data_IF_074430307953
#
_entry.id   IF_074430307953
#
_cell.length_a   1.000
_cell.length_b   1.000
_cell.length_c   1.000
_cell.angle_alpha   90.00
_cell.angle_beta   90.00
_cell.angle_gamma   90.00
#
_symmetry.space_group_name_H-M   'P 1'
#
loop_
_entity.id
_entity.type
_entity.pdbx_description
1 polymer ?
#
# COMPACT_ATOMS: atom_id res chain seq x y z
N UNK A 1 31.36 -24.69 34.70
CA UNK A 1 29.93 -24.39 34.93
C UNK A 1 29.37 -23.32 35.17
N UNK A 2 29.25 -22.96 35.88
CA UNK A 2 29.14 -21.30 35.89
C UNK A 2 29.75 -20.35 35.06
N UNK A 3 30.90 -20.19 34.37
CA UNK A 3 31.34 -19.10 33.55
C UNK A 3 30.40 -19.58 32.17
N UNK A 4 30.27 -20.81 31.75
CA UNK A 4 29.35 -20.81 30.64
C UNK A 4 27.70 -20.00 30.59
N UNK A 5 27.69 -20.54 32.00
CA UNK A 5 25.65 -20.07 32.14
C UNK A 5 25.75 -18.46 32.00
N UNK A 6 27.05 -17.71 32.55
CA UNK A 6 27.36 -16.18 32.46
C UNK A 6 27.15 -15.70 30.87
N UNK A 7 28.23 -16.32 30.16
CA UNK A 7 28.23 -16.71 28.51
C UNK A 7 27.06 -16.52 27.87
N UNK A 8 26.38 -17.81 28.06
CA UNK A 8 25.12 -17.71 27.86
C UNK A 8 24.00 -16.59 28.00
N UNK A 9 24.07 -16.85 29.55
CA UNK A 9 23.18 -15.44 29.21
C UNK A 9 22.98 -14.08 28.81
N UNK A 10 24.65 -13.58 28.71
CA UNK A 10 25.17 -12.35 28.54
C UNK A 10 24.80 -12.41 26.47
N UNK A 11 25.07 -13.29 26.09
CA UNK A 11 24.69 -13.70 24.16
C UNK A 11 22.57 -13.65 24.51
N UNK A 12 22.26 -14.45 25.54
CA UNK A 12 20.55 -14.21 25.24
C UNK A 12 20.67 -12.38 25.47
N UNK A 13 20.78 -11.76 26.41
CA UNK A 13 20.68 -10.80 26.80
C UNK A 13 20.55 -9.85 25.35
N UNK A 14 21.88 -9.79 24.66
CA UNK A 14 22.00 -9.10 23.76
C UNK A 14 21.68 -9.73 22.30
N UNK A 15 21.18 -10.71 22.64
CA UNK A 15 20.01 -11.36 21.24
C UNK A 15 18.70 -10.59 21.54
N UNK A 16 18.07 -10.56 22.75
CA UNK A 16 16.94 -10.06 23.01
C UNK A 16 16.77 -8.49 23.37
N UNK A 17 18.00 -7.57 23.27
CA UNK A 17 18.19 -6.19 23.09
C UNK A 17 18.20 -5.96 21.76
N UNK A 18 18.48 -7.30 20.46
CA UNK A 18 18.36 -7.53 19.26
C UNK A 18 17.27 -7.86 18.44
N UNK A 19 16.80 -8.65 18.82
CA UNK A 19 15.24 -8.90 18.38
C UNK A 19 14.37 -7.58 18.81
N UNK A 20 14.67 -6.81 19.68
CA UNK A 20 14.00 -5.33 19.51
C UNK A 20 14.00 -4.36 18.57
N UNK A 21 15.35 -4.47 17.49
CA UNK A 21 15.28 -3.79 16.80
C UNK A 21 15.64 -4.25 15.36
N UNK A 22 14.57 -4.83 14.52
CA UNK A 22 14.66 -5.83 13.33
C UNK A 22 15.95 -5.51 12.22
N UNK A 23 15.76 -3.94 11.85
CA UNK A 23 16.22 -3.37 11.15
C UNK A 23 18.04 -3.53 11.54
N UNK A 24 18.46 -3.50 12.93
CA UNK A 24 19.49 -3.77 13.23
C UNK A 24 19.83 -5.49 13.22
N UNK A 25 19.08 -6.32 13.23
CA UNK A 25 19.35 -7.17 13.15
C UNK A 25 19.76 -8.16 11.62
N UNK A 26 19.63 -7.35 10.64
CA UNK A 26 19.61 -7.90 9.27
C UNK A 26 21.10 -7.67 8.88
N UNK A 27 21.23 -6.03 8.85
CA UNK A 27 22.78 -5.78 9.08
C UNK A 27 23.67 -6.43 9.91
N UNK A 28 23.34 -6.80 11.21
CA UNK A 28 24.35 -7.37 12.06
C UNK A 28 24.48 -8.99 11.90
N UNK A 29 23.17 -9.40 11.47
CA UNK A 29 23.45 -11.10 10.93
C UNK A 29 24.18 -10.80 9.40
N UNK A 30 23.85 -10.42 8.03
CA UNK A 30 24.90 -10.08 7.75
C UNK A 30 26.60 -10.24 7.66
N UNK A 31 27.08 -9.53 8.59
CA UNK A 31 28.06 -8.85 9.22
C UNK A 31 28.56 -10.01 10.14
N UNK A 32 27.78 -10.91 10.94
CA UNK A 32 28.04 -12.08 11.70
C UNK A 32 27.96 -13.24 10.69
N UNK A 33 27.24 -13.28 9.74
CA UNK A 33 27.66 -14.23 8.75
C UNK A 33 28.78 -14.38 7.93
N UNK A 34 29.34 -12.98 7.54
CA UNK A 34 30.81 -12.63 7.04
C UNK A 34 31.73 -12.99 7.52
N UNK A 35 31.78 -12.60 8.87
CA UNK A 35 33.17 -12.39 9.72
C UNK A 35 32.57 -13.37 10.65
N UNK A 36 31.87 -14.11 11.24
CA UNK A 36 31.22 -14.92 12.40
C UNK A 36 31.58 -16.33 12.28
N UNK A 37 31.42 -16.74 11.30
CA UNK A 37 31.43 -18.34 11.04
C UNK A 37 32.93 -18.73 11.70
N UNK A 38 34.14 -18.01 11.33
CA UNK A 38 35.70 -18.30 11.88
C UNK A 38 35.53 -18.17 13.39
N UNK A 39 34.98 -17.37 14.12
CA UNK A 39 35.06 -17.11 15.26
C UNK A 39 33.87 -17.55 16.22
N UNK A 40 33.04 -17.79 15.96
CA UNK A 40 31.79 -18.61 16.31
C UNK A 40 31.87 -20.36 16.56
N UNK A 41 32.84 -20.67 15.94
CA UNK A 41 33.69 -22.45 15.69
C UNK A 41 34.72 -22.16 15.94
N UNK A 42 35.75 -20.94 15.86
CA UNK A 42 37.30 -21.43 16.45
C UNK A 42 37.45 -20.77 17.60
N UNK A 43 36.55 -20.14 18.17
CA UNK A 43 37.12 -19.66 19.98
C UNK A 43 36.51 -21.37 20.75
N UNK A 44 35.14 -21.79 20.62
CA UNK A 44 35.18 -22.93 21.27
C UNK A 44 36.26 -24.35 21.66
N UNK A 45 36.41 -24.15 19.61
CA UNK A 45 37.36 -25.66 19.52
C UNK A 45 38.86 -24.93 19.96
N UNK A 46 39.13 -23.54 19.76
CA UNK A 46 40.37 -23.16 20.96
C UNK A 46 40.23 -23.52 22.22
N UNK A 47 38.96 -23.50 23.05
CA UNK A 47 39.00 -23.92 24.33
C UNK A 47 38.53 -25.03 24.63
N UNK A 48 38.10 -25.70 24.02
CA UNK A 48 37.96 -27.09 23.90
C UNK A 48 39.54 -27.68 23.86
N UNK A 49 40.46 -27.56 22.65
CA UNK A 49 41.74 -28.29 22.53
C UNK A 49 42.50 -27.47 23.59
N UNK A 50 42.37 -26.54 24.37
CA UNK A 50 43.37 -25.78 25.70
C UNK A 50 42.62 -26.83 26.87
N UNK A 51 41.57 -27.66 26.77
CA UNK A 51 41.33 -28.12 28.13
C UNK A 51 41.15 -29.28 28.07
N UNK A 52 42.45 -30.49 27.38
CA UNK A 52 42.67 -31.56 27.15
C UNK A 52 43.50 -31.66 28.35
N UNK A 53 42.98 -32.82 29.48
CA UNK A 53 43.11 -33.79 30.59
C UNK A 53 44.84 -34.63 30.20
N UNK A 54 46.06 -34.11 30.84
CA UNK A 54 46.94 -34.75 30.73
C UNK A 54 46.41 -35.93 31.55
N UNK A 55 46.89 -37.12 31.15
CA UNK A 55 46.91 -38.72 31.45
C UNK A 55 47.11 -39.05 33.11
N UNK A 56 46.17 -39.58 33.57
CA UNK A 56 46.61 -40.01 34.99
C UNK A 56 47.74 -41.14 35.00
N UNK A 57 48.71 -41.29 35.55
CA UNK A 57 49.66 -41.80 35.66
C UNK A 57 51.29 -41.38 36.48
N UNK A 58 51.15 -41.08 37.85
CA UNK A 58 52.87 -40.94 38.49
C UNK A 58 52.49 -40.10 39.44
N UNK A 59 52.41 -40.00 40.76
CA UNK A 59 52.68 -40.35 42.34
C UNK A 59 53.63 -38.91 42.57
N UNK A 60 53.06 -38.34 43.51
CA UNK A 60 53.64 -37.91 44.69
C UNK A 60 55.05 -37.29 44.44
N UNK A 61 55.23 -36.27 44.40
CA UNK A 61 56.28 -35.58 44.40
C UNK A 61 55.93 -34.04 43.78
N UNK A 62 55.57 -32.48 44.32
CA UNK A 62 55.52 -31.48 43.98
C UNK A 62 54.42 -31.13 44.29
N UNK A 63 53.53 -30.65 45.17
CA UNK A 63 52.13 -29.86 46.11
C UNK A 63 52.14 -28.31 45.73
N UNK A 64 53.80 -27.82 45.55
CA UNK A 64 54.29 -26.52 45.77
C UNK A 64 54.25 -25.77 43.96
N UNK A 65 54.78 -26.97 43.60
CA UNK A 65 55.21 -26.35 41.87
C UNK A 65 53.95 -26.36 41.29
N UNK A 66 52.95 -27.47 41.44
CA UNK A 66 51.30 -27.60 41.05
C UNK A 66 50.19 -26.48 41.50
N UNK A 67 50.85 -25.88 42.29
CA UNK A 67 49.89 -24.60 42.54
C UNK A 67 50.29 -23.14 42.42
N UNK A 68 51.74 -23.28 42.04
CA UNK A 68 51.97 -21.55 41.52
C UNK A 68 51.77 -21.53 39.79
N UNK A 69 51.84 -22.97 39.01
CA UNK A 69 51.86 -23.20 37.63
C UNK A 69 49.89 -23.33 37.38
N UNK A 70 49.25 -23.13 38.55
CA UNK A 70 47.64 -23.42 38.40
C UNK A 70 46.95 -21.95 38.37
N UNK A 71 48.40 -21.17 39.32
CA UNK A 71 47.74 -19.89 39.59
C UNK A 71 48.05 -18.95 38.50
N UNK A 72 49.72 -19.34 37.55
CA UNK A 72 50.19 -18.50 36.34
C UNK A 72 49.07 -18.80 35.13
N UNK A 73 48.60 -20.31 35.24
CA UNK A 73 47.62 -20.15 33.94
C UNK A 73 45.99 -19.94 34.45
N UNK A 74 45.48 -19.69 35.53
CA UNK A 74 45.02 -18.64 35.79
C UNK A 74 44.58 -17.53 35.60
N UNK A 75 46.34 -16.87 35.73
CA UNK A 75 46.58 -15.51 35.45
C UNK A 75 46.40 -15.36 33.94
N UNK A 76 46.75 -15.84 33.39
CA UNK A 76 46.90 -15.80 31.72
C UNK A 76 45.18 -15.81 31.24
N UNK A 77 44.49 -16.86 31.28
CA UNK A 77 43.31 -17.14 30.81
C UNK A 77 42.64 -15.96 31.26
N UNK A 78 42.79 -15.00 32.19
CA UNK A 78 42.16 -13.60 32.97
C UNK A 78 42.51 -12.62 31.91
N UNK A 79 44.10 -12.91 31.40
CA UNK A 79 44.64 -11.73 30.78
C UNK A 79 43.78 -11.87 29.22
N UNK A 80 43.82 -13.04 29.01
CA UNK A 80 43.20 -13.78 27.32
C UNK A 80 41.98 -12.88 27.49
N UNK A 81 41.11 -13.12 28.65
CA UNK A 81 39.38 -12.99 28.30
C UNK A 81 39.01 -11.53 29.14
N UNK A 82 40.34 -10.68 29.71
CA UNK A 82 40.00 -8.97 29.58
C UNK A 82 40.43 -8.39 28.21
N UNK A 83 41.88 -8.99 27.35
CA UNK A 83 41.84 -8.88 26.05
C UNK A 83 41.35 -9.05 25.42
N UNK A 84 40.27 -10.26 24.94
CA UNK A 84 38.80 -10.46 24.12
C UNK A 84 38.18 -9.74 24.31
N UNK A 85 37.83 -9.44 25.93
CA UNK A 85 36.51 -8.13 26.06
C UNK A 85 36.79 -6.83 25.36
N UNK A 86 38.17 -5.96 25.68
CA UNK A 86 38.72 -4.82 25.41
C UNK A 86 38.42 -4.60 23.96
N UNK A 87 38.92 -5.91 23.11
CA UNK A 87 38.97 -6.36 21.68
C UNK A 87 37.83 -5.84 21.19
N UNK A 88 36.80 -6.61 21.83
CA UNK A 88 35.51 -6.27 21.28
C UNK A 88 34.72 -5.38 21.53
N UNK A 89 35.19 -4.48 22.74
CA UNK A 89 34.97 -2.87 23.18
C UNK A 89 34.97 -1.94 22.14
N UNK A 90 36.75 -2.14 21.62
CA UNK A 90 37.04 -1.28 20.67
C UNK A 90 36.31 -1.53 19.14
N UNK A 91 35.97 -2.80 18.69
CA UNK A 91 34.94 -3.03 17.68
C UNK A 91 33.58 -2.57 17.91
N UNK A 92 33.13 -1.96 18.97
CA UNK A 92 31.58 -1.86 19.33
C UNK A 92 31.51 -0.03 19.33
N UNK A 93 33.04 0.41 19.12
CA UNK A 93 33.00 1.81 18.94
C UNK A 93 33.15 2.51 18.25
N UNK A 94 33.87 1.73 16.64
CA UNK A 94 33.97 1.69 15.32
C UNK A 94 32.48 2.10 14.40
N UNK A 95 31.37 1.66 15.10
CA UNK A 95 30.19 2.16 14.34
C UNK A 95 29.97 3.62 14.79
N UNK A 96 30.41 4.69 13.29
CA UNK A 96 29.97 5.64 13.42
C UNK A 96 28.18 5.99 13.51
N UNK A 97 27.70 5.47 14.82
CA UNK A 97 26.17 5.87 14.68
C UNK A 97 26.46 7.62 14.64
N UNK A 98 25.71 7.90 13.51
CA UNK A 98 25.49 9.24 13.26
C UNK A 98 24.03 9.41 14.31
N UNK A 99 24.05 10.24 14.95
CA UNK A 99 23.36 10.49 16.44
C UNK A 99 22.12 10.57 15.87
N UNK A 100 21.23 9.80 16.16
CA UNK A 100 19.33 10.60 15.93
C UNK A 100 19.24 11.67 15.23
N UNK A 101 20.10 12.63 16.70
CA UNK A 101 19.29 14.03 16.92
C UNK A 101 19.89 14.63 15.07
N UNK A 102 21.09 14.00 14.67
CA UNK A 102 21.58 14.83 13.36
C UNK A 102 21.21 14.29 12.39
N UNK A 103 20.20 13.56 12.40
CA UNK A 103 19.35 13.05 11.40
C UNK A 103 18.20 13.60 11.29
N UNK A 104 17.16 14.22 9.70
CA UNK A 104 16.07 14.73 9.67
C UNK A 104 15.34 13.51 9.05
N UNK A 105 14.00 13.21 9.41
CA UNK A 105 13.15 12.39 9.19
C UNK A 105 11.85 12.49 8.45
N UNK A 106 11.63 12.92 7.23
CA UNK A 106 10.47 13.24 6.72
C UNK A 106 9.84 11.86 6.15
N UNK A 107 8.14 12.44 6.84
CA UNK A 107 7.38 11.71 6.56
C UNK A 107 6.35 12.13 5.20
N UNK A 108 6.73 13.27 4.64
CA UNK A 108 5.70 13.53 3.44
C UNK A 108 7.03 14.23 2.76
N UNK A 109 6.90 13.94 1.32
CA UNK A 109 7.28 14.60 0.33
C UNK A 109 6.56 15.22 -0.84
N UNK A 110 6.62 16.84 -0.89
CA UNK A 110 6.04 17.62 -1.25
C UNK A 110 6.87 17.79 -2.66
N UNK A 111 6.22 17.38 -3.59
CA UNK A 111 6.67 18.18 -5.01
C UNK A 111 5.40 19.14 -6.15
N UNK A 112 6.12 20.22 -6.18
CA UNK A 112 5.66 21.67 -6.64
C UNK A 112 5.98 21.32 -8.13
N UNK A 113 6.72 21.47 -8.38
CA UNK A 113 7.77 21.68 -9.79
C UNK A 113 8.60 20.95 -9.76
N UNK A 114 9.59 20.56 -11.52
CA UNK A 114 10.61 20.43 -11.30
C UNK A 114 11.95 21.18 -10.46
N UNK A 115 11.98 22.48 -10.81
CA UNK A 115 13.02 23.00 -10.10
C UNK A 115 13.15 22.79 -8.57
N UNK A 116 12.14 22.76 -7.86
CA UNK A 116 11.51 22.84 -6.20
C UNK A 116 12.20 21.52 -6.17
N UNK A 117 11.65 20.51 -7.01
CA UNK A 117 12.08 19.19 -6.65
C UNK A 117 13.41 18.80 -6.57
N UNK A 118 13.83 19.35 -7.74
CA UNK A 118 15.73 19.17 -7.97
C UNK A 118 16.82 20.15 -6.65
N UNK A 119 16.05 21.05 -6.84
CA UNK A 119 16.64 21.56 -5.17
C UNK A 119 16.62 21.02 -4.09
N UNK A 120 15.55 20.62 -3.57
CA UNK A 120 15.05 19.49 -2.22
C UNK A 120 15.80 18.25 -2.66
N UNK A 121 16.24 17.95 -3.66
CA UNK A 121 16.89 16.38 -3.89
C UNK A 121 18.37 16.55 -3.79
N UNK A 122 18.91 17.86 -4.81
CA UNK A 122 20.09 18.22 -4.78
C UNK A 122 20.65 18.60 -3.29
N UNK A 123 19.99 19.46 -2.43
CA UNK A 123 20.38 19.59 -1.50
C UNK A 123 19.69 18.87 -0.14
N UNK A 124 18.99 17.13 -0.81
CA UNK A 124 18.96 16.44 0.53
C UNK A 124 19.53 16.03 1.39
N UNK A 125 21.12 15.84 1.17
CA UNK A 125 22.13 15.85 2.18
C UNK A 125 21.57 16.32 3.78
N UNK A 126 21.35 17.78 4.11
CA UNK A 126 20.62 18.35 4.89
C UNK A 126 19.75 19.19 4.58
N UNK A 127 19.36 18.96 5.75
CA UNK A 127 17.39 19.79 5.51
C UNK A 127 18.04 20.76 7.45
N UNK A 128 18.66 21.90 6.64
CA UNK A 128 19.34 22.85 8.00
C UNK A 128 20.82 22.16 7.91
N UNK A 129 20.90 21.89 9.17
CA UNK A 129 22.21 21.10 10.08
C UNK A 129 22.03 19.44 9.92
N UNK A 130 21.36 19.01 9.43
CA UNK A 130 20.89 17.43 9.59
C UNK A 130 21.07 17.12 8.56
N UNK A 131 21.48 15.79 8.66
CA UNK A 131 21.44 15.00 7.29
C UNK A 131 19.92 14.04 7.33
N UNK A 132 18.85 14.14 5.66
CA UNK A 132 17.75 13.76 5.67
C UNK A 132 18.09 12.47 5.28
N UNK A 133 17.21 11.75 5.98
CA UNK A 133 16.79 10.15 5.93
C UNK A 133 15.38 9.71 5.37
N UNK A 134 15.28 9.47 4.00
CA UNK A 134 13.86 8.89 3.59
C UNK A 134 12.93 7.50 4.10
N UNK A 135 13.95 7.12 4.67
CA UNK A 135 13.65 5.18 5.54
C UNK A 135 11.66 5.60 5.58
N UNK A 136 11.62 6.89 6.24
CA UNK A 136 10.49 7.06 7.14
C UNK A 136 9.25 8.04 6.24
N UNK A 137 9.67 7.62 4.94
CA UNK A 137 8.91 8.67 3.84
C UNK A 137 7.40 7.86 3.86
N UNK A 138 6.43 8.20 4.67
CA UNK A 138 4.93 7.58 4.55
C UNK A 138 3.83 7.98 3.03
N UNK A 139 4.19 9.53 2.66
CA UNK A 139 3.37 10.19 1.42
C UNK A 139 4.03 11.25 0.59
N UNK A 140 4.19 10.69 -0.56
CA UNK A 140 4.69 11.70 -1.51
C UNK A 140 3.77 12.29 -2.25
N UNK A 141 3.45 13.61 -2.24
CA UNK A 141 2.31 14.83 -2.50
C UNK A 141 2.45 15.23 -3.61
N UNK A 142 1.78 15.40 -4.87
CA UNK A 142 2.59 15.82 -6.14
C UNK A 142 1.06 16.76 -6.40
N UNK A 143 2.15 18.24 -6.91
CA UNK A 143 0.61 19.04 -7.57
C UNK A 143 0.33 18.41 -8.71
N UNK A 144 -1.00 18.52 -8.92
CA UNK A 144 -1.12 18.42 -10.20
C UNK A 144 -0.74 19.26 -11.46
N UNK A 145 -0.69 20.47 -11.59
CA UNK A 145 -0.19 20.83 -12.40
C UNK A 145 1.53 20.50 -13.00
N UNK A 146 2.33 19.47 -12.05
CA UNK A 146 3.40 18.95 -12.08
C UNK A 146 3.35 18.02 -12.90
N UNK A 147 1.99 16.92 -12.30
CA UNK A 147 1.74 15.70 -13.58
C UNK A 147 0.97 16.01 -14.79
N UNK A 148 0.76 17.44 -15.11
CA UNK A 148 0.67 17.28 -16.69
C UNK A 148 1.90 17.41 -17.53
N UNK A 149 2.90 17.45 -17.03
CA UNK A 149 4.49 17.55 -17.43
C UNK A 149 4.84 16.24 -17.62
N UNK A 150 4.50 15.65 -18.59
CA UNK A 150 4.92 13.91 -18.57
C UNK A 150 7.07 13.79 -18.86
N UNK A 151 7.47 14.91 -19.17
CA UNK A 151 9.07 14.49 -19.11
C UNK A 151 9.73 14.71 -18.03
N UNK A 152 9.20 16.03 -17.20
CA UNK A 152 9.78 16.19 -15.89
C UNK A 152 9.18 15.09 -14.55
N UNK A 153 7.90 14.46 -14.83
CA UNK A 153 7.39 13.41 -13.79
C UNK A 153 7.75 12.17 -13.98
N UNK A 154 8.52 11.52 -15.35
CA UNK A 154 8.97 10.76 -16.23
C UNK A 154 10.72 10.87 -15.01
N UNK A 155 11.34 11.79 -14.87
CA UNK A 155 13.00 12.07 -14.75
C UNK A 155 12.33 12.27 -12.98
N UNK A 156 11.82 12.61 -12.62
CA UNK A 156 11.44 12.65 -11.38
C UNK A 156 11.42 11.19 -10.51
N UNK A 157 10.49 10.44 -11.29
CA UNK A 157 10.09 8.99 -10.74
C UNK A 157 11.78 8.48 -10.95
N UNK A 158 12.22 8.48 -12.34
CA UNK A 158 13.60 7.84 -12.39
C UNK A 158 14.48 9.01 -10.90
N UNK A 159 14.43 9.85 -10.54
CA UNK A 159 15.55 9.77 -9.53
C UNK A 159 14.97 9.40 -8.09
N UNK A 160 13.41 9.11 -7.78
CA UNK A 160 13.01 8.58 -6.56
C UNK A 160 13.30 7.40 -6.75
N UNK A 161 13.26 6.45 -7.82
CA UNK A 161 13.71 5.08 -8.37
C UNK A 161 15.05 4.83 -7.59
N UNK A 162 16.29 5.60 -8.62
CA UNK A 162 17.12 5.35 -8.06
C UNK A 162 17.70 5.41 -6.63
N UNK A 163 17.04 6.36 -5.69
CA UNK A 163 17.37 6.19 -4.30
C UNK A 163 17.08 5.17 -3.51
N UNK A 164 18.06 4.55 -2.51
CA UNK A 164 18.02 3.32 -2.43
C UNK A 164 16.83 3.90 -0.49
N UNK A 165 17.19 4.72 -0.15
CA UNK A 165 16.51 5.35 1.48
C UNK A 165 14.80 5.89 0.76
N UNK A 166 14.47 5.46 -0.09
CA UNK A 166 13.23 6.01 -0.58
C UNK A 166 12.22 5.03 -0.90
N UNK A 167 11.47 4.44 0.47
CA UNK A 167 10.71 3.45 0.37
C UNK A 167 9.77 3.29 -0.81
N UNK A 168 9.56 2.40 -1.51
CA UNK A 168 8.56 2.03 -2.56
C UNK A 168 7.29 1.61 -1.80
N UNK A 169 6.47 1.95 -0.89
CA UNK A 169 5.72 1.47 -0.50
C UNK A 169 4.79 2.98 0.49
N UNK A 170 5.83 4.23 0.20
CA UNK A 170 5.49 5.56 0.28
C UNK A 170 3.92 5.51 -0.54
N UNK A 171 3.00 6.26 -0.07
CA UNK A 171 1.83 6.08 -0.98
C UNK A 171 1.78 7.43 -1.51
N UNK A 172 1.22 7.30 -3.06
CA UNK A 172 1.68 9.09 -3.31
C UNK A 172 0.00 9.56 -3.43
N UNK A 173 -0.16 10.63 -3.72
CA UNK A 173 -1.16 11.47 -3.82
C UNK A 173 -0.86 12.45 -4.35
N UNK A 174 -2.55 13.32 -5.04
CA UNK A 174 -1.86 14.39 -5.63
C UNK A 174 -2.78 15.59 -4.66
N UNK A 175 -2.69 16.87 -5.35
CA UNK A 175 -3.02 18.05 -4.73
C UNK A 175 -3.02 19.26 -6.14
N UNK A 176 -4.09 20.40 -5.77
CA UNK A 176 -3.80 21.22 -6.66
C UNK A 176 -2.78 22.52 -5.54
N UNK A 177 -2.79 22.61 -4.58
CA UNK A 177 -1.84 23.09 -4.26
C UNK A 177 -1.33 22.80 -2.62
N UNK A 178 0.15 21.94 -2.72
CA UNK A 178 1.22 21.61 -1.59
C UNK A 178 1.10 22.59 -0.46
N UNK A 179 1.93 23.92 -0.74
CA UNK A 179 2.03 24.86 0.04
C UNK A 179 -0.04 25.55 0.66
N UNK A 180 -0.92 25.16 -0.03
CA UNK A 180 -2.34 25.14 0.59
C UNK A 180 -2.27 24.11 1.72
N UNK A 181 -2.22 23.19 0.94
CA UNK A 181 -2.29 21.90 2.21
C UNK A 181 -1.58 22.03 3.38
N UNK A 182 -0.16 22.03 3.00
CA UNK A 182 0.95 22.59 4.18
C UNK A 182 0.43 23.56 5.31
N UNK A 183 -0.02 24.75 5.06
CA UNK A 183 -0.97 25.66 5.59
C UNK A 183 -2.08 25.11 7.07
N UNK A 184 -2.76 24.23 6.79
CA UNK A 184 -3.43 23.26 7.61
C UNK A 184 -2.86 22.38 8.88
N UNK A 185 -1.61 22.35 8.81
CA UNK A 185 -0.89 21.44 9.54
C UNK A 185 -0.89 21.75 10.88
N UNK A 186 -0.80 23.33 11.00
CA UNK A 186 -1.00 24.23 12.30
C UNK A 186 -2.37 23.95 13.08
N UNK A 187 -3.59 22.99 12.50
CA UNK A 187 -4.60 22.89 12.56
C UNK A 187 -4.54 20.97 13.43
N UNK A 188 -3.70 20.34 12.71
CA UNK A 188 -3.97 19.19 12.91
C UNK A 188 -2.87 19.18 14.14
N UNK A 189 -3.72 17.65 15.04
CA UNK A 189 -2.87 17.12 15.87
C UNK A 189 -1.75 16.62 15.40
N UNK A 190 -1.42 16.06 14.02
CA UNK A 190 -0.18 15.50 13.87
C UNK A 190 0.32 16.15 12.50
N UNK A 191 1.14 15.71 12.20
CA UNK A 191 2.02 15.72 10.81
C UNK A 191 1.65 15.67 9.50
N UNK A 192 1.40 16.99 8.66
CA UNK A 192 0.59 16.70 7.77
C UNK A 192 0.35 14.95 7.17
N UNK A 193 2.01 15.03 7.25
CA UNK A 193 2.30 13.54 6.59
C UNK A 193 1.64 12.28 6.99
N UNK A 194 1.26 12.55 7.91
CA UNK A 194 0.96 11.25 8.97
C UNK A 194 -0.65 11.77 9.04
N UNK A 195 -1.07 12.76 8.54
CA UNK A 195 -2.54 13.03 8.52
C UNK A 195 -2.99 11.80 7.15
N UNK A 196 -2.10 12.37 6.54
CA UNK A 196 -3.15 12.22 4.90
C UNK A 196 -2.51 10.16 4.30
N UNK A 197 -1.31 9.79 5.42
CA UNK A 197 -1.49 8.25 5.57
C UNK A 197 -2.79 7.83 6.29
N UNK A 198 -3.11 7.90 7.45
CA UNK A 198 -4.01 8.13 8.18
C UNK A 198 -5.81 8.23 7.66
N UNK A 199 -5.26 9.20 6.58
CA UNK A 199 -6.76 9.59 5.95
C UNK A 199 -7.17 8.46 4.80
N UNK A 200 -5.82 7.79 4.19
CA UNK A 200 -5.91 6.64 3.30
C UNK A 200 -6.61 5.48 4.46
N UNK A 201 -5.15 4.96 5.52
CA UNK A 201 -5.99 4.10 6.09
C UNK A 201 -7.69 3.83 6.69
N UNK A 202 -7.86 5.17 7.39
CA UNK A 202 -9.70 5.27 7.71
C UNK A 202 -10.56 5.41 6.77
N UNK A 203 -9.91 5.14 5.43
CA UNK A 203 -11.29 5.26 4.46
C UNK A 203 -12.00 4.18 4.37
N UNK A 204 -13.38 4.20 4.61
CA UNK A 204 -14.27 2.68 5.04
C UNK A 204 -14.66 2.34 3.58
N UNK A 205 -14.07 0.88 4.10
CA UNK A 205 -14.74 -0.02 2.65
C UNK A 205 -13.62 0.05 1.56
N UNK A 206 -12.58 0.37 1.90
CA UNK A 206 -11.72 0.37 0.33
C UNK A 206 -10.28 0.12 1.48
N UNK A 207 -10.06 -1.53 0.27
CA UNK A 207 -8.84 -1.80 1.02
C UNK A 207 -7.35 -1.31 0.53
N UNK A 208 -6.65 -1.25 1.65
CA UNK A 208 -5.42 -0.21 2.05
C UNK A 208 -4.43 -0.12 0.30
N UNK A 209 -4.50 -1.82 -0.30
CA UNK A 209 -3.92 -2.29 -1.88
C UNK A 209 -4.40 -1.35 -2.71
N UNK A 210 -5.45 -0.73 -2.78
CA UNK A 210 -5.90 -0.21 -4.12
C UNK A 210 -5.35 1.55 -3.76
N UNK A 211 -5.11 1.86 -2.85
CA UNK A 211 -3.88 3.34 -3.18
C UNK A 211 -2.64 3.02 -3.54
N UNK A 212 -2.30 3.65 -4.44
CA UNK A 212 -1.28 3.90 -5.48
C UNK A 212 -0.13 4.23 -4.59
N UNK A 213 0.96 3.58 -4.23
CA UNK A 213 2.46 3.59 -4.22
C UNK A 213 3.54 3.67 -4.65
N UNK A 214 4.55 4.48 -4.41
CA UNK A 214 5.63 5.10 -5.66
C UNK A 214 5.85 3.50 -6.15
N UNK A 215 6.26 2.06 -6.03
CA UNK A 215 6.20 1.07 -6.57
C UNK A 215 5.20 0.52 -7.75
N UNK A 216 3.80 0.81 -7.24
CA UNK A 216 3.14 0.65 -8.26
C UNK A 216 2.89 1.70 -9.94
N UNK A 217 3.55 2.98 -9.23
CA UNK A 217 3.93 3.33 -10.37
C UNK A 217 4.88 3.15 -11.06
N UNK A 218 5.74 2.77 -10.60
CA UNK A 218 7.36 2.25 -11.49
C UNK A 218 7.01 1.05 -12.01
N UNK A 219 6.09 0.10 -11.27
CA UNK A 219 5.63 -1.22 -12.09
C UNK A 219 4.82 -0.51 -13.15
N UNK A 220 3.61 0.33 -13.14
CA UNK A 220 2.96 0.99 -14.22
C UNK A 220 3.69 1.74 -15.60
N UNK A 221 4.82 2.64 -15.12
CA UNK A 221 5.58 3.65 -15.91
C UNK A 221 6.10 1.99 -17.14
N UNK A 222 7.05 1.01 -16.45
CA UNK A 222 7.56 -0.02 -16.98
C UNK A 222 6.56 -0.59 -17.96
N UNK A 223 5.70 -1.41 -17.30
CA UNK A 223 4.74 -2.37 -17.81
C UNK A 223 3.35 -1.93 -18.95
N UNK A 224 2.77 -0.35 -18.44
CA UNK A 224 1.92 0.14 -19.33
C UNK A 224 0.44 -1.05 -18.87
N UNK A 225 0.10 -1.50 -18.16
CA UNK A 225 -0.79 -2.20 -18.06
C UNK A 225 -1.97 -1.94 -17.00
N UNK A 226 -1.75 -0.96 -16.28
CA UNK A 226 -2.85 -1.16 -15.05
C UNK A 226 -3.04 0.68 -15.07
N UNK A 227 -4.77 0.49 -14.36
CA UNK A 227 -5.18 1.94 -14.25
C UNK A 227 -4.97 2.13 -12.68
N UNK A 228 -4.19 2.84 -12.69
CA UNK A 228 -4.20 3.59 -10.80
C UNK A 228 -4.97 4.81 -10.50
N UNK A 229 -5.53 4.81 -9.40
CA UNK A 229 -6.21 5.87 -8.75
C UNK A 229 -5.43 6.21 -7.91
N UNK A 230 -5.17 7.76 -7.90
CA UNK A 230 -4.75 8.55 -7.30
C UNK A 230 -5.17 9.61 -6.50
N UNK A 231 -4.98 9.62 -5.03
CA UNK A 231 -6.22 10.18 -4.23
C UNK A 231 -5.69 11.59 -4.77
N UNK A 232 -6.76 12.39 -4.71
CA UNK A 232 -6.97 13.90 -4.75
C UNK A 232 -7.10 14.50 -3.60
N UNK A 233 -6.20 15.16 -2.78
CA UNK A 233 -6.71 16.10 -1.61
C UNK A 233 -6.89 17.64 -2.11
N UNK A 234 -7.70 17.96 -1.08
CA UNK A 234 -8.14 19.44 -1.49
C UNK A 234 -8.79 19.37 0.27
N UNK A 235 -8.55 20.98 0.48
CA UNK A 235 -9.50 21.19 1.71
C UNK A 235 -10.86 22.03 1.48
N UNK A 236 -11.63 21.30 2.00
CA UNK A 236 -13.10 21.37 1.54
C UNK A 236 -13.51 22.75 1.58
N UNK A 237 -13.57 23.78 0.95
CA UNK A 237 -14.04 25.11 1.14
C UNK A 237 -15.73 25.25 0.86
N UNK A 238 -16.29 26.09 1.30
CA UNK A 238 -17.18 26.92 0.62
C UNK A 238 -18.69 26.11 -0.05
N UNK A 239 -18.34 25.39 -0.82
CA UNK A 239 -19.10 25.04 -1.34
C UNK A 239 -20.65 24.22 -1.32
N UNK A 240 -20.52 23.24 -0.31
CA UNK A 240 -21.62 22.76 0.25
C UNK A 240 -22.07 23.43 1.38
N UNK A 241 -23.43 24.09 1.72
CA UNK A 241 -23.99 24.77 2.50
C UNK A 241 -24.34 23.70 3.41
N UNK A 242 -23.60 22.74 4.20
CA UNK A 242 -23.72 22.02 5.59
C UNK A 242 -23.00 22.56 6.28
N UNK A 243 -23.30 22.70 7.40
CA UNK A 243 -22.98 23.00 8.63
C UNK A 243 -21.45 23.33 8.56
N UNK A 244 -21.35 24.58 9.11
CA UNK A 244 -19.61 24.88 9.02
C UNK A 244 -19.01 23.98 10.47
N UNK A 245 -18.58 22.82 9.93
CA UNK A 245 -17.43 22.57 11.32
C UNK A 245 -16.44 23.29 10.72
N UNK A 246 -16.02 24.35 11.62
CA UNK A 246 -14.89 25.44 11.55
C UNK A 246 -13.61 24.91 11.26
N UNK A 247 -13.55 23.58 11.14
CA UNK A 247 -11.86 23.02 10.73
C UNK A 247 -12.18 23.21 9.04
N UNK A 248 -11.30 23.50 8.26
CA UNK A 248 -10.86 23.08 7.19
C UNK A 248 -10.01 22.02 6.87
N UNK A 249 -9.96 21.08 7.37
CA UNK A 249 -9.42 19.83 7.30
C UNK A 249 -9.11 19.26 6.21
N UNK A 250 -8.07 18.94 5.59
CA UNK A 250 -7.75 17.90 4.20
C UNK A 250 -8.32 16.48 4.10
N UNK A 251 -9.37 16.42 2.97
CA UNK A 251 -10.20 15.52 2.51
C UNK A 251 -9.58 14.82 0.70
N UNK A 252 -10.32 13.44 0.67
CA UNK A 252 -10.31 12.88 -0.39
C UNK A 252 -11.27 13.48 -1.26
N UNK A 253 -11.17 14.46 -2.15
CA UNK A 253 -12.27 14.79 -3.20
C UNK A 253 -12.51 14.33 -4.43
N UNK A 254 -11.54 14.22 -4.80
CA UNK A 254 -11.59 13.36 -5.91
C UNK A 254 -10.10 12.69 -6.80
N UNK A 255 -10.19 11.43 -7.65
CA UNK A 255 -8.94 10.51 -7.84
C UNK A 255 -7.72 10.89 -9.29
N UNK A 256 -7.05 11.35 -9.45
CA UNK A 256 -6.36 11.52 -10.44
C UNK A 256 -6.22 10.24 -11.44
N UNK A 257 -6.49 9.85 -12.43
CA UNK A 257 -6.08 8.64 -12.96
C UNK A 257 -4.74 8.81 -13.70
N UNK A 258 -4.17 7.27 -13.24
CA UNK A 258 -2.32 7.37 -13.59
C UNK A 258 -2.57 5.76 -14.21
N UNK A 259 -2.34 6.08 -15.92
CA UNK A 259 -2.33 5.54 -16.96
C UNK A 259 -1.29 5.36 -17.87
N UNK A 260 -0.28 4.29 -18.04
CA UNK A 260 0.88 4.67 -19.52
C UNK A 260 1.81 5.23 -18.96
N UNK A 261 2.19 5.43 -17.90
CA UNK A 261 3.26 6.40 -17.26
C UNK A 261 2.62 7.39 -17.35
N UNK A 262 1.36 8.23 -17.40
CA UNK A 262 1.15 9.76 -17.22
C UNK A 262 -0.33 9.33 -16.25
N UNK A 263 -0.49 10.99 -16.14
CA UNK A 263 -1.72 11.21 -15.50
C UNK A 263 -2.61 11.59 -16.75
N UNK A 264 -4.02 11.15 -16.87
CA UNK A 264 -5.29 10.77 -17.80
C UNK A 264 -6.30 11.90 -17.16
N UNK A 265 -6.31 12.64 -16.08
CA UNK A 265 -7.14 13.14 -15.50
C UNK A 265 -8.12 12.89 -14.53
N UNK A 266 -8.41 14.02 -13.59
CA UNK A 266 -9.18 13.64 -12.74
C UNK A 266 -10.76 12.74 -12.82
N UNK A 267 -11.37 11.91 -11.91
CA UNK A 267 -12.59 11.09 -11.77
C UNK A 267 -13.40 11.49 -10.21
N UNK A 268 -14.30 11.64 -10.30
CA UNK A 268 -15.17 11.95 -9.15
C UNK A 268 -14.84 10.38 -8.05
N UNK A 269 -15.05 10.99 -6.90
CA UNK A 269 -15.17 9.46 -6.13
C UNK A 269 -15.79 8.57 -6.39
N UNK A 270 -17.40 8.31 -6.95
CA UNK A 270 -17.87 7.32 -7.47
C UNK A 270 -17.25 6.55 -8.44
N UNK A 271 -16.92 7.31 -9.49
CA UNK A 271 -16.06 6.48 -10.58
C UNK A 271 -14.52 5.46 -9.98
N UNK A 272 -14.41 6.54 -9.17
CA UNK A 272 -12.56 5.67 -8.41
C UNK A 272 -13.60 4.46 -7.36
N UNK A 273 -14.29 4.68 -7.19
CA UNK A 273 -15.21 3.67 -5.77
C UNK A 273 -15.58 2.42 -6.71
N UNK A 274 -16.07 2.68 -8.01
CA UNK A 274 -16.36 1.43 -8.47
C UNK A 274 -15.47 0.80 -9.72
N UNK A 275 -14.22 1.26 -9.69
CA UNK A 275 -13.27 0.37 -9.94
C UNK A 275 -12.60 -0.09 -8.70
N UNK A 276 -12.46 0.54 -7.73
CA UNK A 276 -11.89 -0.63 -6.41
C UNK A 276 -12.92 -1.25 -6.51
N UNK A 277 -14.37 -1.32 -5.97
CA UNK A 277 -15.12 -2.23 -6.15
C UNK A 277 -14.97 -3.44 -7.03
N UNK A 278 -15.28 -2.91 -8.81
CA UNK A 278 -15.10 -3.70 -9.51
C UNK A 278 -13.79 -4.55 -9.86
N UNK A 279 -12.65 -4.28 -8.83
CA UNK A 279 -11.05 -4.68 -9.06
C UNK A 279 -10.87 -5.47 -7.72
N UNK A 280 -12.00 -5.68 -6.75
CA UNK A 280 -12.25 -6.80 -5.74
C UNK A 280 -11.50 -5.78 -4.33
N UNK A 281 -11.20 -4.31 -4.43
CA UNK A 281 -10.45 -3.75 -3.55
C UNK A 281 -11.72 -3.18 -2.73
N UNK A 282 -12.44 -2.97 -3.02
CA UNK A 282 -13.49 -2.75 -2.02
C UNK A 282 -14.62 -3.18 -1.35
N UNK A 283 -14.66 -3.83 -0.34
CA UNK A 283 -15.68 -4.36 0.81
C UNK A 283 -16.71 -3.48 1.28
N UNK A 284 -17.60 -3.81 1.87
CA UNK A 284 -18.54 -2.52 2.41
C UNK A 284 -18.94 -1.45 1.72
N UNK A 285 -19.28 -1.87 0.50
CA UNK A 285 -19.65 -0.87 -0.70
C UNK A 285 -21.18 -0.23 -0.27
N UNK A 286 -21.49 1.18 -0.01
CA UNK A 286 -22.33 1.26 0.15
C UNK A 286 -22.79 2.23 -0.95
N UNK A 287 -24.11 2.17 -1.51
CA UNK A 287 -24.27 2.63 -3.14
C UNK A 287 -26.03 3.57 -3.04
N UNK A 288 -26.16 4.57 -3.31
CA UNK A 288 -27.43 5.14 -3.49
C UNK A 288 -28.01 4.83 -5.02
N UNK A 289 -28.54 3.78 -5.22
CA UNK A 289 -29.13 3.43 -6.28
C UNK A 289 -30.46 4.01 -6.88
N UNK A 290 -31.15 4.66 -6.31
CA UNK A 290 -32.09 5.65 -6.54
C UNK A 290 -32.24 6.84 -5.31
N UNK A 291 -32.58 8.27 -5.79
CA UNK A 291 -32.91 9.03 -4.21
C UNK A 291 -33.51 8.71 -2.78
N UNK A 292 -34.79 7.63 -2.59
CA UNK A 292 -34.85 6.89 -1.70
C UNK A 292 -33.99 5.59 -1.53
N UNK A 293 -33.34 5.21 -1.90
CA UNK A 293 -33.06 3.77 -2.13
C UNK A 293 -31.13 3.66 -1.93
N UNK A 294 -30.68 3.37 -0.50
CA UNK A 294 -28.93 3.00 -0.14
C UNK A 294 -29.30 1.16 0.08
N UNK A 295 -28.26 1.13 -0.73
CA UNK A 295 -27.94 -0.38 -0.37
C UNK A 295 -26.37 -0.59 0.01
N UNK A 296 -25.99 -1.25 1.18
CA UNK A 296 -24.68 -1.74 0.98
C UNK A 296 -24.31 -3.21 0.70
N UNK A 297 -23.08 -3.63 0.02
CA UNK A 297 -22.96 -4.97 -0.24
C UNK A 297 -21.33 -5.34 0.60
N UNK A 298 -21.68 -6.11 1.42
CA UNK A 298 -21.09 -6.90 2.62
C UNK A 298 -19.90 -7.00 2.29
N UNK A 299 -19.99 -8.03 0.97
CA UNK A 299 -18.97 -9.11 0.35
C UNK A 299 -18.98 -8.87 -1.06
N UNK A 300 -18.04 -9.10 -1.92
CA UNK A 300 -18.38 -8.90 -3.67
C UNK A 300 -17.34 -9.53 -3.70
N UNK A 301 -17.47 -10.26 -5.03
CA UNK A 301 -16.87 -10.91 -5.71
C UNK A 301 -16.74 -10.57 -7.86
N UNK A 302 -15.73 -9.78 -8.05
CA UNK A 302 -15.92 -9.14 -9.21
C UNK A 302 -15.04 -9.93 -10.24
N UNK A 303 -15.59 -10.83 -11.52
CA UNK A 303 -14.98 -11.67 -12.46
C UNK A 303 -15.20 -10.72 -13.90
N UNK A 304 -14.09 -10.61 -13.83
CA UNK A 304 -13.92 -9.61 -15.45
C UNK A 304 -13.70 -10.88 -16.57
N UNK A 305 -14.48 -10.56 -17.54
CA UNK A 305 -13.84 -11.46 -18.85
C UNK A 305 -14.43 -10.44 -19.99
N UNK A 306 -13.49 -10.94 -21.29
CA UNK A 306 -13.69 -10.50 -22.55
C UNK A 306 -14.40 -11.49 -23.34
N UNK A 307 -15.14 -11.19 -23.77
CA UNK A 307 -16.26 -11.41 -24.85
C UNK A 307 -16.29 -11.19 -26.62
N UNK A 308 -16.48 -11.82 -27.54
CA UNK A 308 -16.90 -11.51 -28.55
C UNK A 308 -18.18 -11.31 -28.42
N UNK A 309 -19.17 -10.52 -29.56
CA UNK A 309 -20.37 -10.38 -29.71
C UNK A 309 -20.78 -10.25 -31.19
N UNK A 310 -21.21 -10.38 -31.81
CA UNK A 310 -21.53 -10.66 -33.43
C UNK A 310 -22.81 -9.52 -32.82
N UNK A 311 -22.83 -8.00 -33.28
CA UNK A 311 -23.83 -7.27 -33.48
C UNK A 311 -25.18 -7.11 -34.28
N UNK A 312 -25.66 -6.27 -34.16
CA UNK A 312 -26.78 -6.34 -35.69
C UNK A 312 -25.85 -5.40 -36.71
N UNK A 313 -25.88 -6.29 -37.81
CA UNK A 313 -24.76 -5.56 -38.79
C UNK A 313 -23.55 -6.53 -39.00
N UNK A 314 -23.32 -7.68 -38.29
CA UNK A 314 -22.36 -8.77 -38.83
C UNK A 314 -21.11 -7.82 -38.07
N UNK A 315 -21.00 -6.84 -37.80
CA UNK A 315 -19.62 -6.06 -36.92
C UNK A 315 -19.73 -7.00 -35.67
N UNK A 316 -18.20 -7.26 -35.46
CA UNK A 316 -18.18 -7.34 -33.87
C UNK A 316 -17.61 -7.12 -32.92
N UNK A 317 -18.51 -6.64 -31.68
CA UNK A 317 -18.37 -5.95 -30.68
C UNK A 317 -17.49 -6.89 -29.96
N UNK A 318 -16.57 -6.03 -29.01
CA UNK A 318 -15.71 -6.68 -27.86
C UNK A 318 -16.31 -6.08 -26.91
N UNK A 319 -16.80 -6.90 -26.14
CA UNK A 319 -17.44 -6.78 -24.48
C UNK A 319 -16.57 -7.35 -23.63
N UNK A 320 -16.01 -6.43 -22.46
CA UNK A 320 -15.80 -6.35 -21.10
C UNK A 320 -16.93 -6.85 -20.20
N UNK A 321 -17.33 -8.09 -19.90
CA UNK A 321 -18.38 -8.49 -19.21
C UNK A 321 -17.92 -8.45 -17.54
N UNK A 322 -18.41 -8.11 -16.40
CA UNK A 322 -18.05 -7.63 -15.06
C UNK A 322 -19.47 -8.53 -14.13
N UNK A 323 -18.83 -9.77 -14.05
CA UNK A 323 -19.82 -10.60 -13.00
C UNK A 323 -19.45 -10.34 -11.79
N UNK A 324 -20.75 -9.46 -10.62
CA UNK A 324 -20.64 -9.49 -9.72
C UNK A 324 -21.36 -10.51 -8.70
N UNK A 325 -20.97 -10.90 -7.77
CA UNK A 325 -21.19 -12.15 -6.88
C UNK A 325 -21.36 -11.63 -5.93
N UNK A 326 -22.23 -11.88 -4.58
CA UNK A 326 -22.01 -11.66 -3.07
C UNK A 326 -23.12 -11.53 -2.54
N UNK A 327 -23.64 -10.50 -1.16
CA UNK A 327 -24.03 -10.39 -0.31
C UNK A 327 -24.44 -9.33 0.06
N UNK A 328 -25.45 -8.69 0.24
CA UNK A 328 -25.73 -7.15 0.55
C UNK A 328 -26.60 -7.25 1.53
N UNK A 329 -26.90 -5.76 1.67
CA UNK A 329 -28.23 -5.40 2.85
C UNK A 329 -28.79 -4.36 1.95
N UNK A 330 -30.14 -3.99 2.42
CA UNK A 330 -30.70 -2.70 2.48
C UNK A 330 -30.85 -1.67 3.55
N UNK A 331 -30.12 -0.77 3.36
CA UNK A 331 -29.84 0.28 4.42
C UNK A 331 -31.26 0.97 4.63
N UNK A 332 -31.72 1.49 3.40
CA UNK A 332 -33.22 2.25 3.35
C UNK A 332 -33.74 2.46 2.08
N UNK A 333 -34.95 2.41 2.08
CA UNK A 333 -35.68 3.04 0.88
C UNK A 333 -36.61 2.25 0.33
N UNK A 334 -37.37 2.45 -1.10
CA UNK A 334 -38.63 1.63 -1.36
C UNK A 334 -37.88 0.94 -2.64
N UNK A 335 -38.55 0.13 -2.89
CA UNK A 335 -38.44 -0.66 -4.11
C UNK A 335 -39.68 0.03 -4.93
N UNK A 336 -40.09 0.36 -6.11
CA UNK A 336 -40.97 -0.19 -6.80
C UNK A 336 -41.19 -0.63 -8.00
N UNK A 337 -41.89 -1.00 -8.16
CA UNK A 337 -42.18 -2.14 -9.27
C UNK A 337 -42.48 -1.04 -10.90
N UNK A 338 -42.78 -0.22 -10.23
CA UNK A 338 -43.26 0.54 -11.81
C UNK A 338 -41.94 1.25 -12.59
N UNK A 339 -40.77 0.89 -12.30
CA UNK A 339 -39.56 1.21 -13.42
C UNK A 339 -39.22 0.37 -13.90
N UNK A 340 -39.61 -1.31 -14.42
CA UNK A 340 -39.02 -1.73 -15.34
C UNK A 340 -40.22 -1.70 -16.81
N UNK A 341 -39.48 -1.13 -17.54
CA UNK A 341 -39.64 -0.56 -18.67
C UNK A 341 -41.02 -2.12 -19.45
N UNK A 342 -40.43 -3.81 -19.02
CA UNK A 342 -41.17 -4.78 -19.23
C UNK A 342 -42.45 -4.50 -18.97
N UNK A 343 -42.97 -3.84 -18.17
CA UNK A 343 -44.27 -4.38 -17.31
C UNK A 343 -45.30 -2.56 -17.11
N UNK A 344 -44.98 -2.04 -18.15
CA UNK A 344 -45.80 -0.85 -18.46
C UNK A 344 -46.50 -0.88 -18.71
N UNK A 345 -47.73 -2.11 -18.54
CA UNK A 345 -49.15 -2.46 -19.16
C UNK A 345 -49.85 -2.80 -17.87
N UNK A 346 -48.91 -3.57 -16.80
CA UNK A 346 -49.50 -4.32 -15.97
C UNK A 346 -49.86 -3.30 -14.38
N UNK A 347 -51.17 -2.81 -14.14
CA UNK A 347 -51.59 -2.03 -13.35
C UNK A 347 -50.71 -2.04 -11.49
N UNK A 348 -50.69 -0.94 -11.41
CA UNK A 348 -50.43 -0.04 -10.19
C UNK A 348 -50.76 -1.39 -9.09
N UNK A 349 -49.31 -1.54 -8.39
CA UNK A 349 -49.32 -1.78 -7.44
C UNK A 349 -47.63 -1.79 -6.93
N UNK A 350 -48.23 -0.69 -6.01
CA UNK A 350 -46.77 0.17 -5.09
C UNK A 350 -46.59 -0.77 -4.03
N UNK A 351 -45.35 -1.57 -4.31
CA UNK A 351 -44.66 -2.04 -2.92
C UNK A 351 -44.25 -1.31 -2.37
N UNK A 352 -44.54 -0.30 -1.49
CA UNK A 352 -43.90 0.59 -0.52
C UNK A 352 -42.96 -0.17 0.47
N UNK A 353 -41.95 -0.36 0.63
CA UNK A 353 -41.07 -1.06 1.58
C UNK A 353 -40.71 0.31 2.40
N UNK A 354 -40.99 0.37 3.43
CA UNK A 354 -41.32 1.01 4.55
C UNK A 354 -40.75 0.38 5.96
N UNK A 355 -39.67 0.84 6.27
CA UNK A 355 -38.82 0.67 8.10
C UNK A 355 -39.56 -0.06 9.28
N UNK A 356 -41.06 -0.61 9.09
CA UNK A 356 -41.91 -1.04 10.14
C UNK A 356 -42.39 -2.53 9.54
N UNK A 357 -42.36 -3.16 8.45
CA UNK A 357 -42.53 -4.41 8.53
C UNK A 357 -41.34 -5.06 7.61
N UNK A 358 -41.38 -5.82 8.62
CA UNK A 358 -40.15 -7.62 7.95
C UNK A 358 -40.88 -8.37 6.81
N UNK A 359 -40.97 -7.55 5.93
CA UNK A 359 -41.22 -8.04 4.75
C UNK A 359 -40.16 -9.03 4.03
N UNK A 360 -40.65 -10.08 3.65
CA UNK A 360 -39.46 -11.36 3.33
C UNK A 360 -38.60 -10.75 2.10
N UNK A 361 -37.53 -10.84 1.54
CA UNK A 361 -36.91 -10.06 0.61
C UNK A 361 -37.49 -11.23 -0.34
N UNK A 362 -37.94 -11.04 -1.59
CA UNK A 362 -38.78 -11.43 -2.51
C UNK A 362 -37.45 -11.71 -3.75
N UNK A 363 -37.77 -12.77 -4.68
CA UNK A 363 -36.53 -12.68 -5.95
C UNK A 363 -37.07 -11.63 -6.63
N UNK A 364 -38.11 -10.88 -6.42
CA UNK A 364 -38.42 -9.74 -7.93
C UNK A 364 -37.62 -8.50 -7.22
N UNK A 365 -38.09 -8.75 -6.01
CA UNK A 365 -37.09 -7.43 -5.17
C UNK A 365 -35.63 -7.66 -5.62
N UNK A 366 -35.47 -8.14 -5.06
CA UNK A 366 -33.82 -9.20 -5.20
C UNK A 366 -33.29 -8.61 -7.01
N UNK A 367 -33.92 -9.26 -8.18
CA UNK A 367 -34.04 -8.59 -9.04
C UNK A 367 -33.90 -7.16 -10.07
N UNK A 368 -34.93 -6.82 -8.89
CA UNK A 368 -35.33 -5.09 -9.32
C UNK A 368 -33.63 -4.29 -8.98
N UNK A 369 -33.22 -4.69 -7.75
CA UNK A 369 -31.90 -3.83 -7.11
C UNK A 369 -30.81 -4.12 -7.54
N UNK A 370 -30.80 -5.81 -7.86
CA UNK A 370 -29.91 -6.08 -9.13
C UNK A 370 -29.58 -5.28 -10.26
N UNK A 371 -30.85 -5.33 -11.16
CA UNK A 371 -30.99 -4.28 -11.96
C UNK A 371 -30.84 -2.76 -12.04
N UNK A 372 -30.73 -2.44 -11.03
CA UNK A 372 -30.71 -1.07 -10.83
C UNK A 372 -28.91 -1.15 -10.32
N UNK A 373 -28.70 -2.02 -10.01
CA UNK A 373 -26.91 -1.98 -9.71
C UNK A 373 -26.25 -1.70 -10.82
N UNK A 374 -26.89 -2.80 -12.08
CA UNK A 374 -26.05 -2.96 -13.39
C UNK A 374 -26.50 -1.76 -14.37
N UNK A 375 -27.54 -0.90 -13.99
CA UNK A 375 -27.63 0.16 -14.44
C UNK A 375 -26.87 0.95 -13.97
N UNK A 376 -26.69 1.50 -12.87
CA UNK A 376 -25.78 2.48 -11.85
C UNK A 376 -24.09 1.86 -12.43
N UNK A 377 -23.53 0.73 -12.15
CA UNK A 377 -22.14 0.45 -12.82
C UNK A 377 -22.21 0.55 -14.44
N UNK A 378 -23.18 0.11 -15.08
CA UNK A 378 -22.83 0.46 -16.76
C UNK A 378 -22.78 1.88 -16.95
N UNK A 379 -23.84 2.86 -16.08
CA UNK A 379 -23.59 4.22 -16.72
C UNK A 379 -22.13 5.15 -16.11
N UNK A 380 -21.43 4.21 -14.70
CA UNK A 380 -20.19 5.19 -14.45
C UNK A 380 -19.67 4.42 -15.44
N UNK A 381 -19.00 3.32 -15.70
CA UNK A 381 -17.95 2.77 -16.75
C UNK A 381 -18.24 3.18 -17.94
N UNK A 382 -19.43 3.52 -18.44
CA UNK A 382 -19.84 4.21 -20.24
C UNK A 382 -19.14 5.62 -19.91
N UNK A 383 -19.53 6.38 -19.05
CA UNK A 383 -19.22 7.69 -18.46
C UNK A 383 -17.54 7.56 -18.59
N UNK A 384 -16.81 6.65 -17.95
CA UNK A 384 -15.77 6.57 -17.67
C UNK A 384 -14.62 6.01 -18.86
N UNK A 385 -15.47 5.34 -19.84
CA UNK A 385 -14.72 5.03 -21.28
C UNK A 385 -14.94 6.32 -22.26
N UNK A 386 -16.05 7.59 -21.87
CA UNK A 386 -15.77 8.65 -22.55
C UNK A 386 -14.48 9.06 -22.43
N UNK A 387 -13.86 9.00 -21.56
CA UNK A 387 -12.74 9.54 -20.84
C UNK A 387 -11.79 8.20 -21.17
N UNK A 388 -11.52 7.88 -22.08
CA UNK A 388 -11.00 6.53 -22.47
C UNK A 388 -10.02 5.66 -21.10
N UNK A 389 -11.28 5.90 -20.31
CA UNK A 389 -10.55 5.05 -18.63
C UNK A 389 -11.34 3.67 -18.21
N UNK A 390 -10.72 2.69 -18.43
CA UNK A 390 -11.16 1.12 -17.91
C UNK A 390 -11.09 1.23 -16.57
N UNK A 391 -12.06 0.61 -15.98
CA UNK A 391 -12.22 0.87 -14.37
C UNK A 391 -12.23 -0.55 -14.23
N UNK A 392 -12.25 -1.33 -15.44
CA UNK A 392 -12.11 -2.67 -14.92
C UNK A 392 -10.64 -3.15 -14.67
N UNK A 393 -9.74 -2.85 -15.57
CA UNK A 393 -8.29 -2.77 -15.55
C UNK A 393 -8.13 -4.54 -16.44
N UNK A 394 -9.17 -4.39 -17.04
CA UNK A 394 -9.34 -5.61 -18.51
C UNK A 394 -8.21 -6.07 -19.09
N UNK A 395 -7.38 -4.63 -19.72
CA UNK A 395 -6.47 -4.62 -20.48
C UNK A 395 -4.74 -5.76 -19.76
N UNK A 396 -5.39 -5.79 -18.65
CA UNK A 396 -3.94 -5.91 -18.16
C UNK A 396 -4.07 -7.20 -17.79
N UNK A 397 -5.46 -8.29 -18.19
CA UNK A 397 -5.58 -9.60 -18.34
C UNK A 397 -5.47 -10.21 -19.17
N UNK A 398 -5.53 -9.53 -20.25
CA UNK A 398 -5.35 -9.79 -21.89
C UNK A 398 -4.52 -10.73 -22.19
N UNK A 399 -3.10 -10.59 -21.91
CA UNK A 399 -1.82 -11.42 -21.93
C UNK A 399 -1.78 -12.88 -21.68
N UNK A 400 -2.79 -13.34 -20.30
CA UNK A 400 -3.36 -14.08 -20.15
C UNK A 400 -4.25 -14.98 -21.03
N UNK A 401 -5.86 -14.33 -20.38
CA UNK A 401 -7.04 -14.78 -20.98
C UNK A 401 -7.81 -14.79 -22.16
N UNK A 402 -6.91 -13.51 -23.13
CA UNK A 402 -6.99 -13.51 -24.19
C UNK A 402 -6.00 -13.20 -25.64
N UNK A 403 -5.18 -13.97 -25.52
CA UNK A 403 -4.00 -13.67 -26.53
C UNK A 403 -4.33 -12.66 -28.19
N UNK A 404 -5.60 -13.47 -28.68
CA UNK A 404 -5.83 -12.74 -29.81
C UNK A 404 -5.89 -11.39 -29.71
N UNK A 405 -6.74 -10.63 -28.51
CA UNK A 405 -6.98 -8.80 -28.26
C UNK A 405 -5.57 -8.51 -27.80
N UNK A 406 -4.72 -9.36 -26.87
CA UNK A 406 -3.18 -8.69 -26.70
C UNK A 406 -2.39 -8.48 -27.66
N UNK A 407 -2.67 -9.61 -29.16
CA UNK A 407 -1.73 -8.87 -30.18
C UNK A 407 -2.39 -7.89 -30.57
N UNK A 408 -3.76 -7.77 -30.87
CA UNK A 408 -4.21 -6.60 -31.46
C UNK A 408 -3.69 -5.37 -31.01
N UNK A 409 -3.47 -5.19 -29.77
CA UNK A 409 -4.00 -3.88 -28.72
C UNK A 409 -2.38 -3.60 -28.31
N UNK A 410 -1.50 -4.67 -28.72
CA UNK A 410 -0.28 -4.37 -27.88
C UNK A 410 1.10 -3.22 -28.04
N UNK A 411 0.57 -3.10 -29.29
CA UNK A 411 1.70 -1.70 -29.71
C UNK A 411 0.39 -0.40 -29.95
N UNK A 412 -0.77 -0.46 -29.27
CA UNK A 412 -1.73 0.56 -29.61
C UNK A 412 -2.83 0.48 -28.71
N UNK A 413 -1.92 0.25 -27.49
CA UNK A 413 -2.89 0.21 -26.02
C UNK A 413 -3.90 1.10 -25.64
N UNK A 414 -4.13 2.58 -26.28
CA UNK A 414 -4.84 3.39 -26.34
C UNK A 414 -6.25 3.07 -26.78
N UNK A 415 -6.16 1.97 -28.16
CA UNK A 415 -7.12 1.63 -29.00
C UNK A 415 -8.46 0.79 -28.38
N UNK A 416 -7.52 0.63 -27.05
CA UNK A 416 -8.49 -1.10 -26.60
C UNK A 416 -9.61 -0.04 -25.64
N UNK A 417 -9.45 0.93 -25.20
CA UNK A 417 -10.69 1.19 -24.47
C UNK A 417 -11.85 1.92 -25.06
N UNK A 418 -11.42 2.24 -26.82
CA UNK A 418 -12.21 2.72 -27.79
C UNK A 418 -13.06 1.79 -28.25
N UNK A 419 -12.61 0.41 -28.52
CA UNK A 419 -12.79 -0.38 -29.53
C UNK A 419 -13.81 -1.42 -28.48
N UNK A 420 -13.46 -1.22 -26.78
CA UNK A 420 -14.25 -2.01 -26.02
C UNK A 420 -15.77 -1.59 -25.47
N UNK A 421 -16.31 -2.52 -25.05
CA UNK A 421 -17.85 -2.07 -23.70
C UNK A 421 -18.09 -2.76 -22.77
N UNK A 422 -18.48 -1.77 -21.95
CA UNK A 422 -18.40 -2.89 -20.59
C UNK A 422 -19.80 -2.73 -20.22
N UNK A 423 -19.82 -4.10 -19.76
CA UNK A 423 -21.61 -4.39 -19.20
C UNK A 423 -21.44 -4.96 -18.11
N UNK A 424 -21.91 -5.26 -16.78
CA UNK A 424 -22.32 -5.69 -15.64
C UNK A 424 -23.28 -6.75 -15.76
N UNK A 425 -22.91 -7.71 -14.65
CA UNK A 425 -23.94 -8.88 -14.90
C UNK A 425 -24.19 -8.81 -13.12
N UNK A 426 -24.87 -8.37 -12.66
CA UNK A 426 -24.84 -8.29 -10.51
C UNK A 426 -25.96 -9.70 -10.28
N UNK A 427 -25.63 -10.21 -9.37
CA UNK A 427 -25.71 -10.92 -8.84
C UNK A 427 -25.49 -11.28 -7.04
N UNK A 428 -26.14 -10.50 -6.53
CA UNK A 428 -26.12 -10.00 -5.30
C UNK A 428 -27.31 -10.63 -3.98
N UNK A 429 -27.11 -11.45 -3.49
CA UNK A 429 -28.47 -12.04 -2.50
C UNK A 429 -28.23 -10.93 -1.29
N UNK A 430 -29.59 -10.07 -1.26
CA UNK A 430 -30.13 -9.08 -0.47
C UNK A 430 -30.67 -9.49 0.37
N UNK A 431 -29.78 -8.82 1.74
CA UNK A 431 -30.95 -9.24 2.99
C UNK A 431 -31.69 -7.92 3.52
N UNK A 432 -33.16 -8.48 3.67
CA UNK A 432 -33.94 -7.11 4.75
C UNK A 432 -33.49 -7.27 6.06
N UNK A 433 -33.09 -6.41 7.02
CA UNK A 433 -33.07 -6.39 8.42
C UNK A 433 -34.27 -6.72 8.75
#
# INVERSE_FOLDING_TARGET
>A
MLPYLILLLLVYGVAVLFYRNQQFLDRVTFLLWRIGTPFVVGVPVLLCLAGEKPNRGMEERSSKENKDERKNHKKKVRVVVLACFLFGCLFLQGCNVAELEDKAFPVLLNIRDQDDFQNVWLNHEYAGNKEVDYNHLKVVLIERSFLEKEAEVEDMLSMLEQEKEVPWNAYVMTTESCDRLAQTEGELDVLLGNYLEELLENTSGIDQKAYPTLGMLYEERANHLETLYIPFVDIEGEQSGAVQDDTEKPQITAYEVWKRGRAAGLVDTDTARAAFFTQNFADDYTLQLAPELYVKVDTASCRVKETKKIGAGGLTEQIVTVTVTGEGEILSGKVSARENPANAEAGNTETNITNTSYEKMTREKEQIINTRMENYLNAIAAHALEKEIDITNSYRNLGADNRTWYFKYQNTPAAYEKDIKIQYLVKINWKSE
#
